data_IF_898474109918
#
_entry.id   IF_898474109918
#
_cell.length_a   1.000
_cell.length_b   1.000
_cell.length_c   1.000
_cell.angle_alpha   90.00
_cell.angle_beta   90.00
_cell.angle_gamma   90.00
#
_symmetry.space_group_name_H-M   'P 1'
#
loop_
_entity.id
_entity.type
_entity.pdbx_description
1 polymer ?
#
# COMPACT_ATOMS: atom_id res chain seq x y z
N UNK A 1 6.97 12.04 14.24
CA UNK A 1 7.72 12.84 12.85
C UNK A 1 5.96 12.63 12.05
N UNK A 2 5.18 13.69 11.57
CA UNK A 2 4.36 13.93 10.48
C UNK A 2 4.43 14.24 9.23
N UNK A 3 4.00 13.86 8.20
CA UNK A 3 4.33 14.35 7.21
C UNK A 3 2.68 14.43 6.57
N UNK A 4 2.34 16.00 6.68
CA UNK A 4 0.83 16.25 6.27
C UNK A 4 0.69 15.95 4.55
N UNK A 5 0.01 15.34 3.92
CA UNK A 5 -0.95 15.35 2.66
C UNK A 5 -1.07 16.54 2.10
N UNK A 6 -0.72 17.02 0.62
CA UNK A 6 -1.07 18.33 0.84
C UNK A 6 -2.79 18.14 0.09
N UNK A 7 -3.09 17.57 0.09
CA UNK A 7 -4.68 16.98 -0.26
C UNK A 7 -5.66 16.82 1.17
N UNK A 8 -5.26 16.85 2.06
CA UNK A 8 -5.28 16.50 3.41
C UNK A 8 -6.26 15.42 3.57
N UNK A 9 -6.17 14.58 2.73
CA UNK A 9 -6.37 12.98 3.25
C UNK A 9 -5.68 12.36 3.73
N UNK A 10 -4.79 11.84 3.41
CA UNK A 10 -4.16 10.55 4.46
C UNK A 10 -2.48 11.22 4.51
N UNK A 11 -2.32 11.53 6.21
CA UNK A 11 -0.71 12.02 6.39
C UNK A 11 0.28 10.57 6.38
N UNK A 12 1.22 11.04 6.64
CA UNK A 12 2.42 9.68 6.87
C UNK A 12 3.01 10.20 8.37
N UNK A 13 3.19 9.04 8.76
CA UNK A 13 3.60 9.13 10.36
C UNK A 13 4.71 8.54 10.66
N UNK A 14 6.37 8.88 11.28
CA UNK A 14 7.07 8.38 10.83
C UNK A 14 7.45 8.42 12.81
N UNK A 15 7.34 6.96 13.49
CA UNK A 15 8.29 7.04 14.80
C UNK A 15 9.55 6.50 14.86
N UNK A 16 10.61 6.99 15.15
CA UNK A 16 12.28 6.62 15.19
C UNK A 16 12.06 6.63 16.81
N UNK A 17 11.53 5.78 17.77
CA UNK A 17 11.84 5.53 18.80
C UNK A 17 11.81 4.14 19.28
N UNK A 18 13.39 3.65 19.34
CA UNK A 18 13.10 2.34 19.87
C UNK A 18 13.76 1.70 18.15
N UNK A 19 12.47 0.21 17.55
CA UNK A 19 12.24 -0.05 15.83
C UNK A 19 12.03 1.39 15.08
N UNK A 20 12.37 1.63 13.98
CA UNK A 20 11.49 2.53 13.41
C UNK A 20 10.22 1.95 12.76
N UNK A 21 9.49 2.94 12.91
CA UNK A 21 8.48 2.57 12.20
C UNK A 21 7.51 3.89 11.24
N UNK A 22 6.70 3.44 10.23
CA UNK A 22 6.09 4.32 9.26
C UNK A 22 4.36 3.79 9.05
N UNK A 23 3.67 4.53 9.36
CA UNK A 23 2.31 4.70 9.31
C UNK A 23 2.09 5.34 8.23
N UNK A 24 0.95 4.89 6.68
CA UNK A 24 0.42 5.61 5.94
C UNK A 24 -0.87 5.21 5.65
N UNK A 25 -2.30 5.17 5.90
CA UNK A 25 -3.31 4.52 5.62
C UNK A 25 -3.57 3.65 6.90
N UNK A 26 -4.03 2.21 5.92
CA UNK A 26 -3.95 1.15 6.83
C UNK A 26 -2.55 -0.03 7.01
N UNK A 27 -1.60 0.82 6.11
CA UNK A 27 -0.03 0.05 6.22
C UNK A 27 1.08 0.59 7.03
N UNK A 28 1.49 -0.07 7.52
CA UNK A 28 2.73 0.02 8.88
C UNK A 28 3.89 -0.47 8.14
N UNK A 29 5.05 -0.08 8.27
CA UNK A 29 6.17 -0.78 8.51
C UNK A 29 7.09 -0.74 9.14
N UNK A 30 7.54 -1.63 9.41
CA UNK A 30 8.65 -1.95 10.64
C UNK A 30 10.37 -2.18 10.25
N UNK A 31 11.21 -1.28 10.87
CA UNK A 31 12.61 -1.13 10.08
C UNK A 31 13.71 -1.36 11.76
N UNK A 32 14.53 -2.35 11.63
CA UNK A 32 15.75 -2.34 12.23
C UNK A 32 16.23 -0.71 12.85
N UNK A 33 16.47 -0.82 13.98
CA UNK A 33 17.44 0.76 14.22
C UNK A 33 18.39 0.64 13.97
N UNK A 34 18.97 0.38 12.41
CA UNK A 34 20.44 0.28 11.70
C UNK A 34 20.33 1.02 11.05
N UNK A 35 21.83 1.43 10.10
CA UNK A 35 21.67 2.02 8.90
C UNK A 35 20.99 1.48 7.87
N UNK A 36 21.13 0.10 8.07
CA UNK A 36 20.14 -1.05 6.89
C UNK A 36 18.48 -0.77 6.94
N UNK A 37 18.41 -0.65 8.30
CA UNK A 37 16.68 -0.36 8.23
C UNK A 37 16.20 0.89 8.55
N UNK A 38 17.55 2.17 8.13
CA UNK A 38 17.31 2.89 7.96
C UNK A 38 17.29 3.64 6.90
N UNK A 39 18.00 3.03 5.71
CA UNK A 39 17.50 3.27 4.67
C UNK A 39 16.72 2.88 3.59
N UNK A 40 16.12 1.64 4.31
CA UNK A 40 15.06 0.88 3.74
C UNK A 40 14.11 1.88 3.97
N UNK A 41 13.58 2.33 5.17
CA UNK A 41 12.86 2.95 5.81
C UNK A 41 12.45 4.47 4.70
N UNK A 42 13.39 5.03 4.26
CA UNK A 42 14.08 6.38 3.76
C UNK A 42 13.31 5.80 1.89
N UNK A 43 13.69 4.74 1.69
CA UNK A 43 13.56 4.42 0.22
C UNK A 43 11.85 4.35 0.11
N UNK A 44 11.56 3.51 1.26
CA UNK A 44 10.01 3.63 1.08
C UNK A 44 9.33 4.44 1.00
N UNK A 45 9.58 5.49 2.05
CA UNK A 45 8.77 6.68 2.23
C UNK A 45 8.65 7.87 1.00
N UNK A 46 10.40 7.72 0.38
CA UNK A 46 10.57 8.26 -1.07
C UNK A 46 9.63 7.83 -2.03
N UNK A 47 9.34 6.17 -1.65
CA UNK A 47 8.34 5.74 -2.86
C UNK A 47 6.95 6.11 -3.04
N UNK A 48 6.83 6.52 -1.74
CA UNK A 48 5.04 6.86 -0.81
C UNK A 48 5.12 8.24 -1.58
N UNK A 49 6.26 9.14 -1.75
CA UNK A 49 5.95 10.65 -1.90
C UNK A 49 6.14 10.76 -3.00
N UNK A 50 6.81 10.30 -3.59
CA UNK A 50 7.16 10.47 -5.06
C UNK A 50 5.79 9.96 -6.12
N UNK A 51 4.80 9.02 -5.28
CA UNK A 51 3.35 8.54 -5.96
C UNK A 51 4.17 7.02 -7.04
N UNK A 52 5.16 6.41 -6.58
CA UNK A 52 5.62 4.97 -6.98
C UNK A 52 5.43 4.09 -5.84
N UNK A 53 4.38 3.99 -4.70
CA UNK A 53 4.58 3.84 -4.18
C UNK A 53 2.85 3.63 -3.31
N UNK A 54 1.84 2.70 -3.29
CA UNK A 54 0.78 2.97 -2.44
C UNK A 54 0.39 1.82 -1.31
N UNK A 55 -0.08 1.87 -0.16
CA UNK A 55 -0.98 1.06 0.38
C UNK A 55 -2.34 0.50 -0.30
N UNK A 56 -1.94 -0.87 -0.68
CA UNK A 56 -2.99 -1.51 -0.66
C UNK A 56 -3.68 -2.79 -0.06
N UNK A 57 -4.90 -2.16 0.09
CA UNK A 57 -5.75 -3.23 0.76
C UNK A 57 -6.71 -4.49 0.63
N UNK A 58 -6.83 -5.16 1.05
CA UNK A 58 -7.65 -6.37 0.64
C UNK A 58 -9.18 -6.28 1.72
N UNK A 59 -10.46 -6.11 1.21
CA UNK A 59 -11.64 -6.79 1.78
C UNK A 59 -12.66 -7.70 1.05
N UNK A 60 -12.86 -8.12 2.02
CA UNK A 60 -13.57 -9.40 2.11
C UNK A 60 -15.24 -9.37 2.35
N UNK A 61 -16.14 -10.39 2.69
CA UNK A 61 -17.22 -9.72 2.88
C UNK A 61 -17.44 -9.94 4.56
N UNK A 62 -16.17 -10.24 5.20
CA UNK A 62 -16.04 -10.02 6.44
C UNK A 62 -15.09 -8.61 6.98
N UNK A 63 -14.96 -8.11 5.78
CA UNK A 63 -14.46 -6.86 6.12
C UNK A 63 -12.40 -6.58 5.90
N UNK A 64 -12.14 -5.74 6.23
CA UNK A 64 -10.43 -5.15 5.91
C UNK A 64 -9.91 -6.84 6.81
N UNK A 65 -9.16 -6.91 5.59
CA UNK A 65 -8.24 -8.03 6.56
C UNK A 65 -6.37 -8.12 6.26
N UNK A 66 -6.13 -7.02 5.47
CA UNK A 66 -4.89 -6.21 6.15
C UNK A 66 -4.72 -5.38 4.80
N UNK A 67 -3.19 -4.74 5.05
CA UNK A 67 -2.59 -3.92 3.96
C UNK A 67 -1.25 -4.15 3.67
N UNK A 68 -0.86 -4.10 2.08
CA UNK A 68 0.66 -4.26 2.03
C UNK A 68 0.85 -3.06 1.14
N UNK A 69 2.39 -2.64 0.97
CA UNK A 69 2.62 -1.92 0.50
C UNK A 69 3.32 -2.34 -1.20
N UNK A 70 2.00 -1.66 -1.47
CA UNK A 70 1.95 -1.82 -3.48
C UNK A 70 3.30 -0.41 -4.05
N UNK A 71 4.49 -1.92 -4.54
CA UNK A 71 5.74 -0.64 -5.18
C UNK A 71 5.39 -0.85 -6.66
N UNK A 72 4.47 -1.85 -7.58
CA UNK A 72 3.88 -1.48 -9.13
C UNK A 72 2.71 -0.71 -9.25
N UNK A 73 3.07 0.20 -9.08
CA UNK A 73 1.64 0.99 -9.33
C UNK A 73 0.90 0.81 -10.75
N UNK A 74 -0.15 0.66 -11.25
CA UNK A 74 -0.66 0.62 -12.33
C UNK A 74 -1.13 2.23 -12.68
N UNK A 75 -0.84 2.34 -14.23
CA UNK A 75 -0.93 3.15 -14.50
C UNK A 75 -2.59 4.04 -15.06
N UNK A 76 -3.31 4.98 -14.64
CA UNK A 76 -4.85 5.69 -14.68
C UNK A 76 -5.33 4.55 -16.05
N UNK A 77 -4.59 4.74 -17.06
CA UNK A 77 -5.46 4.18 -18.03
C UNK A 77 -5.02 2.83 -18.45
N UNK A 78 -4.61 1.76 -17.55
CA UNK A 78 -4.02 0.56 -17.78
C UNK A 78 -4.98 -0.49 -17.64
N UNK A 79 -5.21 -1.79 -18.14
CA UNK A 79 -6.25 -2.12 -18.50
C UNK A 79 -5.72 -3.16 -17.96
N UNK A 80 -4.74 -3.56 -17.45
CA UNK A 80 -3.95 -4.36 -16.48
C UNK A 80 -3.99 -4.19 -15.09
N UNK A 81 -4.80 -3.06 -14.66
CA UNK A 81 -4.44 -2.81 -13.62
C UNK A 81 -4.90 -3.72 -12.30
N UNK A 82 -5.76 -4.11 -12.31
CA UNK A 82 -6.86 -5.04 -11.53
C UNK A 82 -5.64 -6.48 -11.11
N UNK A 83 -5.01 -6.83 -12.48
CA UNK A 83 -4.00 -7.86 -12.37
C UNK A 83 -2.43 -7.71 -11.96
N UNK A 84 -2.17 -6.47 -11.73
CA UNK A 84 -0.84 -5.93 -11.24
C UNK A 84 -1.66 -5.27 -9.87
N UNK A 85 -2.49 -5.34 -8.93
CA UNK A 85 -2.56 -4.84 -8.04
C UNK A 85 -2.45 -6.83 -7.16
N UNK A 86 -3.37 -7.50 -8.07
CA UNK A 86 -3.19 -9.00 -7.77
C UNK A 86 -1.88 -9.43 -7.73
N UNK A 87 -0.80 -9.12 -8.59
CA UNK A 87 0.22 -9.83 -8.15
C UNK A 87 1.25 -8.72 -7.45
N UNK A 88 0.82 -7.89 -6.68
CA UNK A 88 1.45 -6.70 -5.79
C UNK A 88 1.00 -7.62 -4.71
N UNK A 89 -0.26 -7.87 -3.95
CA UNK A 89 -0.59 -8.54 -3.32
C UNK A 89 -0.49 -10.28 -2.96
N UNK A 90 -0.54 -10.64 -4.20
CA UNK A 90 0.18 -12.16 -4.14
C UNK A 90 1.77 -12.29 -3.76
N UNK A 91 2.14 -11.30 -4.00
CA UNK A 91 3.62 -11.10 -4.01
C UNK A 91 4.21 -10.55 -2.12
N UNK A 92 3.41 -10.31 -1.97
CA UNK A 92 3.63 -9.90 -0.37
C UNK A 92 2.45 -10.73 0.70
N UNK A 93 1.88 -11.34 0.60
CA UNK A 93 0.74 -12.26 1.09
C UNK A 93 0.61 -13.93 0.03
N UNK A 94 1.95 -14.65 -0.35
CA UNK A 94 1.48 -15.34 -1.54
C UNK A 94 0.86 -16.97 -0.94
N UNK A 95 0.29 -16.92 0.52
CA UNK A 95 -0.36 -18.06 1.00
C UNK A 95 -1.97 -17.46 1.16
N UNK A 96 -2.36 -16.50 1.29
CA UNK A 96 -3.88 -15.83 1.15
C UNK A 96 -4.43 -15.87 -0.42
N UNK A 97 -5.64 -16.66 -0.45
CA UNK A 97 -6.38 -16.47 -1.22
C UNK A 97 -7.46 -15.85 -1.71
N UNK A 98 -7.05 -14.77 -2.95
CA UNK A 98 -8.04 -13.97 -3.46
C UNK A 98 -9.67 -14.35 -3.74
N UNK A 99 -10.68 -14.39 -2.93
CA UNK A 99 -11.52 -14.98 -3.56
C UNK A 99 -12.53 -13.93 -4.40
N UNK A 100 -13.48 -14.78 -5.17
CA UNK A 100 -14.71 -13.64 -5.68
C UNK A 100 -15.51 -12.90 -4.82
N UNK A 101 -15.49 -12.09 -5.07
CA UNK A 101 -16.26 -11.01 -3.96
C UNK A 101 -15.16 -10.02 -3.35
N UNK A 102 -14.49 -10.41 -3.12
CA UNK A 102 -13.39 -9.47 -2.68
C UNK A 102 -12.96 -8.18 -3.18
N UNK A 103 -12.61 -7.46 -2.90
CA UNK A 103 -12.07 -5.71 -3.32
C UNK A 103 -10.67 -5.49 -2.68
N UNK A 104 -10.14 -4.84 -3.39
CA UNK A 104 -8.40 -4.45 -3.89
C UNK A 104 -8.53 -2.58 -3.50
N UNK A 105 -8.11 -2.38 -2.41
CA UNK A 105 -8.09 -0.75 -2.69
C UNK A 105 -6.76 -0.22 -2.27
N UNK A 106 -6.30 0.49 -3.10
CA UNK A 106 -5.55 1.19 -3.71
C UNK A 106 -5.43 2.38 -2.72
N UNK A 107 -4.67 3.15 -1.57
CA UNK A 107 -4.64 4.84 -1.64
C UNK A 107 -2.69 5.26 -1.48
N UNK A 108 -2.78 6.08 -2.35
CA UNK A 108 -1.69 6.85 -2.51
C UNK A 108 -1.53 7.85 -1.82
N UNK A 109 -0.03 8.75 -2.17
CA UNK A 109 -0.31 9.96 -1.54
C UNK A 109 -0.90 11.15 -2.41
N UNK A 110 -1.36 10.60 -3.86
CA UNK A 110 -2.02 11.13 -4.62
C UNK A 110 -2.99 10.76 -4.80
N UNK A 111 -4.25 11.33 -4.54
CA UNK A 111 -5.36 10.83 -4.03
C UNK A 111 -6.13 10.30 -5.94
N UNK A 112 -5.08 11.26 -6.65
CA UNK A 112 -5.77 11.09 -7.83
C UNK A 112 -5.14 9.32 -8.63
N UNK A 113 -4.80 8.74 -7.94
CA UNK A 113 -3.57 7.21 -7.99
C UNK A 113 -4.61 6.26 -7.41
N UNK A 114 -5.63 6.47 -6.34
CA UNK A 114 -6.17 6.04 -5.77
C UNK A 114 -7.48 4.94 -6.99
N UNK A 115 -7.18 3.49 -6.35
CA UNK A 115 -7.73 2.59 -7.34
C UNK A 115 -8.52 1.54 -6.12
N UNK A 116 -9.66 1.13 -7.01
CA UNK A 116 -10.31 0.42 -6.52
C UNK A 116 -10.62 -0.31 -7.31
N UNK A 117 -10.60 -2.21 -6.94
CA UNK A 117 -11.06 -3.04 -7.78
C UNK A 117 -12.16 -4.25 -7.33
N UNK A 118 -13.34 -4.62 -7.56
CA UNK A 118 -13.72 -5.67 -7.16
C UNK A 118 -13.55 -6.99 -8.31
N UNK A 119 -13.09 -8.49 -7.67
CA UNK A 119 -12.69 -9.61 -8.06
C UNK A 119 -13.99 -10.27 -8.58
N UNK A 120 -13.85 -10.63 -9.84
CA UNK A 120 -15.07 -11.08 -10.03
C UNK A 120 -14.73 -12.71 -10.16
N UNK A 121 -15.09 -13.92 -10.97
CA UNK A 121 -15.00 -14.98 -11.17
C UNK A 121 -14.07 -15.10 -12.54
N UNK A 122 -14.09 -14.40 -13.31
CA UNK A 122 -13.16 -14.35 -14.41
C UNK A 122 -11.56 -13.50 -14.32
N UNK A 123 -11.34 -12.90 -13.04
CA UNK A 123 -9.99 -12.34 -12.75
C UNK A 123 -9.31 -13.27 -11.68
#
# INVERSE_FOLDING_TARGET
>A
LVVQSPSGTEDLLIELCGEFSVFFEKWHGEYAATAEGYAQLQQDITAILDGKAGALSLYTENGWQGTVLCTELPGAEDAGAAAALKRCWQAAKPDAALSVGSRLELVCWDPAQNRKYQLSAEE
#
